data_IF_804034513924
#
_entry.id   IF_804034513924
#
_cell.length_a   1.000
_cell.length_b   1.000
_cell.length_c   1.000
_cell.angle_alpha   90.00
_cell.angle_beta   90.00
_cell.angle_gamma   90.00
#
_symmetry.space_group_name_H-M   'P 1'
#
loop_
_entity.id
_entity.type
_entity.pdbx_description
1 polymer ?
#
# COMPACT_ATOMS: atom_id res chain seq x y z
N UNK A 1 3.23 -2.35 -14.38
CA UNK A 1 2.89 -1.18 -12.93
C UNK A 1 3.89 -2.35 -11.75
N UNK A 2 4.45 -1.63 -11.06
CA UNK A 2 5.21 -2.27 -9.65
C UNK A 2 4.30 -1.21 -8.51
N UNK A 3 4.91 -1.83 -7.48
CA UNK A 3 4.85 -1.43 -6.06
C UNK A 3 5.69 -1.83 -5.25
N UNK A 4 6.30 -1.17 -4.59
CA UNK A 4 7.10 -1.87 -3.03
C UNK A 4 7.57 -0.63 -2.54
N UNK A 5 8.11 -1.50 -1.23
CA UNK A 5 9.22 -0.71 -0.05
C UNK A 5 10.20 -1.06 -0.13
N UNK A 6 11.10 -0.12 -0.84
CA UNK A 6 12.69 -0.18 -0.49
C UNK A 6 13.26 0.98 0.85
N UNK A 7 14.00 0.22 1.67
CA UNK A 7 14.82 -0.05 2.77
C UNK A 7 16.13 0.54 2.64
N UNK A 8 16.25 2.16 2.88
CA UNK A 8 17.53 2.55 2.80
C UNK A 8 18.18 2.26 3.61
N UNK A 9 18.05 2.27 4.97
CA UNK A 9 18.65 2.15 6.27
C UNK A 9 17.38 0.93 6.77
N UNK A 10 18.42 -0.10 7.90
CA UNK A 10 17.56 -1.37 7.92
C UNK A 10 17.99 -0.90 10.11
N UNK A 11 18.79 0.19 10.38
CA UNK A 11 18.56 0.93 11.59
C UNK A 11 17.42 1.63 11.86
N UNK A 12 16.70 1.73 12.41
CA UNK A 12 15.40 2.23 12.60
C UNK A 12 15.56 2.29 13.92
N UNK A 13 15.46 3.81 14.36
CA UNK A 13 15.17 4.55 15.55
C UNK A 13 14.11 3.40 16.55
N UNK A 14 14.21 3.76 17.82
CA UNK A 14 13.19 3.66 18.78
C UNK A 14 11.84 4.59 18.58
N UNK A 15 10.79 3.52 17.86
CA UNK A 15 9.56 3.51 18.06
C UNK A 15 8.68 3.42 19.18
N UNK A 16 8.50 4.85 19.76
CA UNK A 16 7.53 4.71 21.30
C UNK A 16 6.36 5.19 20.30
N UNK A 17 5.23 4.16 20.56
CA UNK A 17 3.85 4.50 20.19
C UNK A 17 3.24 5.53 21.16
N UNK A 18 2.47 6.26 20.58
CA UNK A 18 1.18 6.71 21.57
C UNK A 18 0.60 6.49 21.81
N UNK A 19 -0.46 6.65 22.96
CA UNK A 19 -1.87 6.14 23.66
C UNK A 19 -2.92 6.38 22.10
N UNK A 20 -3.06 4.94 21.95
CA UNK A 20 -4.25 5.24 21.31
C UNK A 20 -5.79 5.15 21.96
N UNK A 21 -6.98 6.20 21.53
CA UNK A 21 -8.14 6.05 22.17
C UNK A 21 -9.04 5.09 20.78
N UNK A 22 -9.53 4.29 21.60
CA UNK A 22 -10.66 3.37 20.96
C UNK A 22 -11.38 4.05 20.33
N UNK A 23 -11.73 5.29 20.27
CA UNK A 23 -12.73 5.95 20.05
C UNK A 23 -13.01 6.89 18.91
N UNK A 24 -11.47 7.61 19.28
CA UNK A 24 -10.78 8.26 18.00
C UNK A 24 -10.09 7.56 16.95
N UNK A 25 -8.84 6.74 17.62
CA UNK A 25 -8.13 5.87 16.71
C UNK A 25 -8.62 4.47 16.15
N UNK A 26 -8.03 4.31 15.07
CA UNK A 26 -7.96 2.56 15.01
C UNK A 26 -6.75 2.55 13.77
N UNK A 27 -7.25 1.43 13.47
CA UNK A 27 -5.64 0.83 12.77
C UNK A 27 -5.09 1.97 11.86
N UNK A 28 -5.31 3.27 10.66
CA UNK A 28 -5.00 3.87 10.74
C UNK A 28 -4.66 4.76 10.79
N UNK A 29 -4.66 4.86 12.15
CA UNK A 29 -3.89 5.88 12.94
C UNK A 29 -2.28 5.15 13.23
N UNK A 30 -2.18 4.33 13.44
CA UNK A 30 -1.10 3.31 14.21
C UNK A 30 -0.13 3.17 12.19
N UNK A 31 -0.62 2.84 11.17
CA UNK A 31 -0.38 2.77 9.89
C UNK A 31 0.53 4.52 9.91
N UNK A 32 -0.31 5.41 9.75
CA UNK A 32 -0.28 7.08 9.74
C UNK A 32 0.78 7.20 10.80
N UNK A 33 1.39 6.37 12.39
CA UNK A 33 1.95 7.57 13.09
C UNK A 33 3.50 6.48 12.48
N UNK A 34 3.24 5.26 12.43
CA UNK A 34 4.47 4.16 11.58
C UNK A 34 5.01 5.09 10.20
N UNK A 35 4.30 5.17 9.62
CA UNK A 35 4.90 5.53 8.54
C UNK A 35 5.65 6.94 8.27
N UNK A 36 4.73 7.54 8.95
CA UNK A 36 5.61 9.19 9.56
C UNK A 36 6.75 9.22 9.92
N UNK A 37 7.19 7.70 10.54
CA UNK A 37 8.61 7.67 11.65
C UNK A 37 9.41 7.15 10.72
N UNK A 38 9.16 6.32 9.88
CA UNK A 38 10.05 5.58 8.79
C UNK A 38 10.26 6.51 7.50
N UNK A 39 9.78 7.91 7.11
CA UNK A 39 9.66 8.22 6.34
C UNK A 39 10.83 8.19 5.35
N UNK A 40 11.99 8.69 6.02
CA UNK A 40 13.02 9.47 5.94
C UNK A 40 14.01 7.74 5.33
N UNK A 41 13.65 6.59 6.01
CA UNK A 41 14.04 5.37 6.18
C UNK A 41 14.06 4.59 4.78
N UNK A 42 12.97 4.68 4.39
CA UNK A 42 12.20 4.19 3.16
C UNK A 42 11.68 4.62 1.97
N UNK A 43 11.81 3.96 1.12
CA UNK A 43 10.80 4.74 -0.21
C UNK A 43 9.82 4.02 -0.63
N UNK A 44 8.45 4.32 -0.63
CA UNK A 44 7.49 3.94 -1.05
C UNK A 44 7.69 4.49 -2.80
N UNK A 45 7.75 2.81 -3.48
CA UNK A 45 7.63 3.06 -4.84
C UNK A 45 6.82 3.05 -5.71
N UNK A 46 6.11 3.73 -6.42
CA UNK A 46 4.89 3.28 -7.37
C UNK A 46 5.44 3.64 -8.98
N UNK A 47 4.83 2.63 -9.94
CA UNK A 47 5.50 2.78 -11.23
C UNK A 47 4.38 1.82 -11.90
N UNK A 48 4.36 2.33 -13.53
CA UNK A 48 3.13 2.18 -14.68
C UNK A 48 2.78 3.26 -14.85
N UNK A 49 2.33 2.94 -16.25
CA UNK A 49 1.21 3.81 -16.78
C UNK A 49 1.42 4.99 -17.24
N UNK A 50 3.15 4.34 -17.97
CA UNK A 50 4.17 5.70 -18.52
C UNK A 50 4.64 6.30 -17.48
N UNK A 51 4.89 6.33 -16.55
CA UNK A 51 5.66 6.85 -15.44
C UNK A 51 6.05 5.71 -14.97
N UNK A 52 7.95 5.82 -15.07
CA UNK A 52 8.74 5.54 -14.01
C UNK A 52 8.65 5.38 -12.33
N UNK A 53 7.79 6.49 -11.82
CA UNK A 53 8.02 6.63 -10.71
C UNK A 53 7.08 8.17 -10.57
N UNK A 54 6.01 7.52 -9.74
CA UNK A 54 4.87 8.10 -8.96
C UNK A 54 5.35 9.23 -8.44
N UNK A 55 4.72 10.41 -7.81
CA UNK A 55 5.17 11.33 -7.25
C UNK A 55 4.80 11.12 -5.68
N UNK A 56 4.65 9.75 -5.02
CA UNK A 56 4.07 9.01 -3.94
C UNK A 56 5.23 9.37 -2.78
N UNK A 57 4.68 9.48 -1.47
CA UNK A 57 5.71 9.41 -0.35
C UNK A 57 5.41 8.78 0.60
N UNK A 58 6.32 8.22 1.64
CA UNK A 58 6.80 7.41 2.23
C UNK A 58 5.13 7.54 3.69
N UNK A 59 5.42 8.83 3.95
CA UNK A 59 4.94 9.17 4.96
C UNK A 59 3.31 9.05 5.61
N UNK A 60 2.58 9.64 4.10
CA UNK A 60 1.13 9.83 3.77
C UNK A 60 0.49 8.57 2.71
N UNK A 61 1.38 8.88 1.72
CA UNK A 61 0.74 8.23 0.27
C UNK A 61 0.43 6.00 0.89
N UNK A 62 1.86 5.93 1.25
CA UNK A 62 2.29 4.42 1.97
C UNK A 62 0.91 4.14 2.88
N UNK A 63 0.41 5.28 4.10
CA UNK A 63 -0.64 5.17 4.46
C UNK A 63 -1.77 4.54 4.40
N UNK A 64 -2.01 5.42 3.51
CA UNK A 64 -2.98 5.52 2.45
C UNK A 64 -2.94 4.25 1.57
N UNK A 65 -2.17 3.69 1.12
CA UNK A 65 -1.76 2.58 0.61
C UNK A 65 -2.39 1.10 1.64
N UNK A 66 -1.55 1.42 2.56
CA UNK A 66 -1.42 0.34 3.60
C UNK A 66 -2.88 -0.45 4.27
N UNK A 67 -4.08 1.12 4.24
CA UNK A 67 -5.18 1.07 4.75
C UNK A 67 -6.07 -0.01 3.83
N UNK A 68 -6.35 0.26 2.50
CA UNK A 68 -6.78 -0.61 1.58
C UNK A 68 -6.46 -1.90 1.49
N UNK A 69 -5.17 -2.04 1.96
CA UNK A 69 -4.17 -2.98 0.95
C UNK A 69 -5.27 -4.31 1.47
N UNK A 70 -5.53 -4.71 2.75
CA UNK A 70 -6.03 -6.41 2.79
C UNK A 70 -7.08 -6.81 2.48
N UNK A 71 -8.11 -5.56 2.07
CA UNK A 71 -9.47 -5.93 1.61
C UNK A 71 -9.46 -5.77 -0.36
N UNK A 72 -8.18 -5.26 -0.39
CA UNK A 72 -8.01 -5.25 -2.07
C UNK A 72 -7.52 -6.62 -2.07
N UNK A 73 -6.49 -6.87 -1.85
CA UNK A 73 -5.48 -8.48 -1.66
C UNK A 73 -6.82 -9.68 -1.32
N UNK A 74 -7.96 -9.25 -0.49
CA UNK A 74 -8.95 -10.38 -0.40
C UNK A 74 -9.63 -10.49 -1.74
N UNK A 75 -10.70 -9.35 -2.22
CA UNK A 75 -10.91 -9.23 -3.18
C UNK A 75 -10.60 -9.55 -4.57
N UNK A 76 -9.17 -9.68 -4.51
CA UNK A 76 -8.44 -10.06 -5.72
C UNK A 76 -8.12 -11.53 -5.75
N UNK A 77 -8.02 -12.22 -4.86
CA UNK A 77 -8.16 -13.68 -4.14
C UNK A 77 -9.73 -14.23 -5.35
N UNK A 78 -10.31 -13.49 -4.34
CA UNK A 78 -11.80 -14.34 -4.62
C UNK A 78 -12.19 -13.74 -6.04
N UNK A 79 -11.56 -12.69 -7.07
CA UNK A 79 -11.71 -12.32 -8.21
C UNK A 79 -12.75 -11.05 -8.28
N UNK A 80 -13.38 -10.44 -7.11
CA UNK A 80 -14.19 -9.81 -7.38
C UNK A 80 -13.20 -8.29 -7.93
N UNK A 81 -13.87 -7.63 -8.47
CA UNK A 81 -13.68 -6.01 -8.85
C UNK A 81 -13.26 -5.23 -7.06
N UNK A 82 -12.20 -4.64 -7.78
CA UNK A 82 -11.65 -3.77 -6.65
C UNK A 82 -10.67 -2.99 -6.68
N UNK A 83 -10.36 -1.27 -6.23
CA UNK A 83 -9.78 -0.39 -6.70
C UNK A 83 -8.67 -0.27 -5.08
N UNK A 84 -7.98 0.62 -5.95
CA UNK A 84 -6.97 1.83 -5.02
C UNK A 84 -6.84 2.79 -5.03
N UNK A 85 -7.04 3.83 -4.09
CA UNK A 85 -6.81 5.34 -4.69
C UNK A 85 -5.56 5.51 -3.95
N UNK A 86 -4.82 7.07 -4.90
CA UNK A 86 -3.77 7.35 -4.20
C UNK A 86 -4.22 9.16 -4.52
N UNK A 87 -4.97 9.32 -2.99
CA UNK A 87 -6.11 10.93 -3.41
C UNK A 87 -5.03 11.79 -3.16
N UNK A 88 -3.66 11.63 -2.23
CA UNK A 88 -3.19 12.62 -2.33
C UNK A 88 -2.69 13.86 -3.42
N UNK A 89 -2.72 15.57 -3.33
CA UNK A 89 -2.73 16.24 -4.25
C UNK A 89 -1.48 16.04 -4.75
N UNK A 90 -1.42 16.15 -6.03
CA UNK A 90 -0.38 15.71 -7.02
C UNK A 90 -0.15 14.56 -7.50
N UNK A 91 -1.01 14.02 -7.04
CA UNK A 91 -0.80 12.57 -7.47
C UNK A 91 -2.35 12.37 -8.28
N UNK A 92 -3.73 12.16 -7.16
CA UNK A 92 -4.73 12.08 -7.54
C UNK A 92 -5.15 10.85 -8.30
N UNK A 93 -4.75 9.80 -8.61
CA UNK A 93 -4.73 8.70 -8.92
C UNK A 93 -5.53 7.34 -8.57
N UNK A 94 -6.55 6.99 -9.42
CA UNK A 94 -7.39 5.83 -9.22
C UNK A 94 -7.37 4.31 -9.76
N UNK A 95 -6.90 3.26 -9.37
CA UNK A 95 -6.23 2.20 -9.91
C UNK A 95 -7.86 1.50 -9.75
N UNK A 96 -8.24 0.51 -10.81
CA UNK A 96 -9.33 -0.12 -10.99
C UNK A 96 -8.85 -1.30 -11.41
N UNK A 97 -9.21 -2.57 -10.40
CA UNK A 97 -8.57 -4.20 -10.86
C UNK A 97 -9.74 -4.55 -11.41
N UNK A 98 -9.63 -5.15 -12.69
CA UNK A 98 -10.63 -6.34 -13.24
C UNK A 98 -10.11 -7.42 -13.34
N UNK A 99 -10.83 -8.43 -13.38
CA UNK A 99 -10.73 -10.30 -13.09
C UNK A 99 -10.73 -10.34 -14.85
N UNK A 100 -10.19 -10.97 -15.82
CA UNK A 100 -10.28 -11.55 -16.87
C UNK A 100 -10.43 -12.92 -16.90
N UNK A 101 -11.82 -13.63 -17.44
CA UNK A 101 -11.99 -14.90 -17.21
C UNK A 101 -11.02 -15.83 -17.96
N UNK A 102 -10.33 -15.02 -18.90
CA UNK A 102 -9.40 -15.65 -19.86
C UNK A 102 -7.80 -15.60 -19.23
N UNK A 103 -7.24 -16.56 -19.25
CA UNK A 103 -5.92 -16.56 -18.67
C UNK A 103 -5.00 -16.35 -17.32
N UNK A 104 -5.85 -15.77 -16.54
CA UNK A 104 -6.06 -15.25 -14.36
C UNK A 104 -4.70 -14.18 -14.82
N UNK A 105 -5.33 -13.29 -15.49
CA UNK A 105 -5.30 -12.27 -15.95
C UNK A 105 -6.09 -11.10 -15.19
N UNK A 106 -5.46 -9.98 -14.56
CA UNK A 106 -6.16 -8.37 -14.00
C UNK A 106 -6.08 -7.80 -14.96
N UNK A 107 -6.81 -7.01 -15.70
CA UNK A 107 -6.51 -5.96 -16.03
C UNK A 107 -6.98 -4.34 -15.02
N UNK A 108 -6.01 -3.64 -15.20
CA UNK A 108 -5.61 -2.52 -14.08
C UNK A 108 -6.03 -1.71 -15.35
N UNK A 109 -6.48 -0.62 -14.73
CA UNK A 109 -7.21 0.62 -15.78
C UNK A 109 -6.50 1.84 -14.77
N UNK A 110 -5.89 2.64 -15.17
CA UNK A 110 -5.83 4.17 -14.40
C UNK A 110 -6.30 5.30 -14.51
N UNK A 111 -7.22 6.28 -13.82
CA UNK A 111 -7.90 7.25 -14.34
C UNK A 111 -7.10 8.52 -13.54
N UNK A 112 -6.63 9.56 -13.91
CA UNK A 112 -6.24 10.36 -13.17
C UNK A 112 -7.17 11.93 -12.73
N UNK A 113 -6.76 12.90 -11.25
CA UNK A 113 -7.81 14.04 -11.78
C UNK A 113 -6.61 15.08 -11.92
N UNK A 114 -5.34 14.53 -12.59
CA UNK A 114 -4.14 15.58 -12.68
C UNK A 114 -4.27 16.32 -13.64
N UNK A 115 -3.60 17.23 -14.69
CA UNK A 115 -3.05 17.66 -15.71
C UNK A 115 -1.72 16.15 -16.55
N UNK A 116 -1.52 15.08 -15.27
CA UNK A 116 -0.87 13.75 -15.74
C UNK A 116 -1.78 12.90 -16.39
N UNK A 117 -1.64 12.34 -17.85
CA UNK A 117 -2.46 10.69 -18.09
C UNK A 117 -1.91 9.67 -18.23
N UNK A 118 -2.40 8.82 -17.87
CA UNK A 118 -2.19 7.45 -17.97
C UNK A 118 -1.81 6.91 -19.37
N UNK A 119 -0.53 6.35 -19.92
CA UNK A 119 -0.56 5.80 -21.38
C UNK A 119 0.57 4.91 -20.84
N UNK A 120 0.24 3.75 -20.75
CA UNK A 120 -1.47 3.07 -21.58
C UNK A 120 -2.54 3.75 -20.51
N UNK A 121 -3.17 3.53 -20.36
CA UNK A 121 -4.65 3.79 -19.61
C UNK A 121 -4.61 2.64 -19.16
N UNK A 122 -4.62 0.80 -19.56
CA UNK A 122 -4.66 -0.09 -18.84
C UNK A 122 -3.27 -0.71 -19.20
N UNK A 123 -2.80 -1.45 -18.17
CA UNK A 123 -2.46 -2.24 -18.03
C UNK A 123 -2.59 -3.77 -17.61
N UNK A 124 -1.68 -4.76 -18.12
CA UNK A 124 -2.10 -6.14 -17.68
C UNK A 124 -1.29 -6.64 -16.75
N UNK A 125 -1.61 -7.95 -15.71
CA UNK A 125 -0.85 -8.55 -14.81
C UNK A 125 -1.10 -9.90 -14.75
N UNK A 126 -0.53 -10.79 -14.46
CA UNK A 126 -1.17 -12.13 -14.20
C UNK A 126 -1.21 -12.36 -12.24
N UNK A 127 -1.90 -13.03 -12.59
CA UNK A 127 -3.01 -12.89 -10.69
C UNK A 127 -2.01 -13.09 -9.61
N UNK A 128 -0.81 -14.31 -9.96
CA UNK A 128 0.20 -14.77 -9.15
C UNK A 128 1.22 -13.46 -8.91
N UNK A 129 1.01 -12.85 -10.32
CA UNK A 129 2.52 -11.61 -10.00
C UNK A 129 1.84 -10.57 -9.04
N UNK A 130 0.60 -10.32 -9.30
CA UNK A 130 -0.13 -9.02 -8.79
C UNK A 130 -0.64 -9.27 -7.22
N UNK A 131 -0.08 -10.77 -6.63
CA UNK A 131 -0.64 -10.97 -5.41
C UNK A 131 1.00 -10.98 -5.13
N UNK A 132 1.54 -11.19 -5.39
CA UNK A 132 2.95 -11.62 -5.03
C UNK A 132 3.24 -10.30 -4.54
N UNK A 133 3.24 -9.08 -5.71
CA UNK A 133 3.42 -7.92 -6.15
C UNK A 133 2.96 -6.98 -4.42
N UNK A 134 1.90 -7.27 -3.92
CA UNK A 134 1.12 -6.64 -3.10
C UNK A 134 1.52 -7.74 -1.24
N UNK A 135 1.65 -8.56 -1.96
CA UNK A 135 1.83 -9.53 -0.60
C UNK A 135 3.49 -9.07 0.02
N UNK A 136 4.17 -8.46 -0.84
CA UNK A 136 5.92 -8.20 -0.59
C UNK A 136 5.62 -6.96 0.23
N UNK A 137 4.61 -5.93 -0.42
CA UNK A 137 4.72 -4.42 0.45
C UNK A 137 4.28 -5.01 2.10
N UNK A 138 2.79 -5.50 1.96
CA UNK A 138 2.71 -5.99 3.26
C UNK A 138 3.36 -6.60 3.89
N UNK A 139 4.55 -7.59 3.69
CA UNK A 139 5.16 -8.57 4.44
C UNK A 139 6.34 -7.41 4.86
N UNK A 140 7.08 -6.48 4.07
CA UNK A 140 7.90 -5.83 4.25
C UNK A 140 7.38 -4.63 4.94
N UNK A 141 6.58 -4.26 5.26
CA UNK A 141 6.06 -3.36 6.28
C UNK A 141 6.08 -4.05 7.84
N UNK A 142 5.39 -5.26 7.48
CA UNK A 142 5.15 -6.15 8.88
C UNK A 142 6.51 -6.17 9.57
N UNK A 143 7.15 -6.70 8.74
CA UNK A 143 8.89 -6.61 9.38
C UNK A 143 9.63 -5.63 9.70
N UNK A 144 9.19 -4.30 9.04
CA UNK A 144 9.48 -2.85 9.90
C UNK A 144 8.65 -2.78 10.87
N UNK A 145 7.39 -3.23 10.98
CA UNK A 145 6.94 -3.02 13.07
C UNK A 145 7.36 -3.99 13.45
N UNK A 146 7.81 -4.87 12.88
CA UNK A 146 8.52 -5.99 13.60
C UNK A 146 9.47 -5.76 14.60
N UNK A 147 10.33 -4.70 13.66
CA UNK A 147 11.89 -4.39 14.19
C UNK A 147 11.30 -2.71 14.79
N UNK A 148 10.44 -1.91 14.77
CA UNK A 148 10.50 -0.94 15.07
C UNK A 148 9.70 -1.08 17.03
N UNK A 149 8.76 -2.14 17.31
CA UNK A 149 7.96 -2.06 18.33
C UNK A 149 6.95 -3.36 18.83
N UNK A 150 7.42 -4.21 19.72
CA UNK A 150 7.20 -5.66 19.75
C UNK A 150 5.46 -5.04 20.50
N UNK A 151 5.00 -3.70 21.11
CA UNK A 151 4.15 -3.18 21.32
C UNK A 151 3.09 -2.97 19.97
N UNK A 152 3.88 -1.90 19.06
CA UNK A 152 2.82 -2.05 18.01
C UNK A 152 2.40 -3.67 16.91
N UNK A 153 3.83 -3.93 16.85
CA UNK A 153 3.56 -5.30 16.05
C UNK A 153 2.17 -6.46 16.96
N UNK A 154 2.03 -6.71 17.81
CA UNK A 154 1.20 -7.22 18.89
C UNK A 154 -0.13 -6.55 19.54
N UNK A 155 -0.10 -5.11 18.56
CA UNK A 155 -0.75 -4.72 19.15
C UNK A 155 -2.77 -5.07 18.13
N UNK A 156 -3.68 -4.76 18.77
CA UNK A 156 -5.09 -5.38 18.55
C UNK A 156 -5.48 -5.58 17.31
N UNK A 157 -5.29 -4.51 16.72
CA UNK A 157 -5.84 -3.77 15.52
C UNK A 157 -4.73 -4.08 14.07
N UNK A 158 -3.48 -4.34 14.93
CA UNK A 158 -2.55 -4.32 13.85
C UNK A 158 -2.74 -5.94 13.59
N UNK A 159 -2.77 -6.51 14.56
CA UNK A 159 -2.88 -8.53 14.38
C UNK A 159 -3.97 -8.42 13.83
N UNK A 160 -5.13 -7.83 13.68
CA UNK A 160 -6.46 -7.85 12.60
C UNK A 160 -5.88 -7.79 11.32
N UNK A 161 -5.39 -6.49 10.98
CA UNK A 161 -4.94 -5.98 9.69
C UNK A 161 -4.00 -7.40 9.12
N UNK A 162 -3.27 -7.57 9.98
CA UNK A 162 -2.51 -8.95 9.60
C UNK A 162 -2.69 -9.80 8.79
N UNK A 163 -3.90 -10.35 8.94
CA UNK A 163 -4.23 -11.75 9.17
C UNK A 163 -6.08 -11.39 8.11
N UNK A 164 -6.13 -10.31 7.58
CA UNK A 164 -7.07 -10.07 6.64
C UNK A 164 -5.94 -10.73 5.22
#
# INVERSE_FOLDING_TARGET
MKIEILIKDSCFGDFTPRTYNTEDDDIRSILIDVCRFIEYQVDFNVSGFGQDRWPVDTGTDLAVFLEQLPETMKSLKIRQPTNIDFYEQGIERYLKFSHSDINDIYKISCTSNTNWNPDPEVEKIHTPELLEMLSNVKDTFIRIMTKLSPMIINHPWVMEWKNT
#
